data_IF_132409067318
#
_entry.id   IF_132409067318
#
_cell.length_a   1.000
_cell.length_b   1.000
_cell.length_c   1.000
_cell.angle_alpha   90.00
_cell.angle_beta   90.00
_cell.angle_gamma   90.00
#
_symmetry.space_group_name_H-M   'P 1'
#
loop_
_entity.id
_entity.type
_entity.pdbx_description
1 polymer ?
#
# COMPACT_ATOMS: atom_id res chain seq x y z
N UNK A 1 -37.19 -4.10 33.95
CA UNK A 1 -35.63 -4.35 33.74
C UNK A 1 -35.95 -3.02 32.91
N UNK A 2 -35.19 -1.50 32.50
CA UNK A 2 -35.33 -0.75 31.90
C UNK A 2 -34.91 -1.02 30.51
N UNK A 3 -36.29 -0.92 29.59
CA UNK A 3 -35.78 -1.03 28.19
C UNK A 3 -34.24 -0.92 27.48
N UNK A 4 -34.13 0.50 27.98
CA UNK A 4 -32.75 1.15 27.88
C UNK A 4 -31.53 0.77 28.57
N UNK A 5 -31.43 0.20 29.40
CA UNK A 5 -30.36 -0.98 29.73
C UNK A 5 -30.13 -2.06 29.15
N UNK A 6 -31.29 -2.62 28.52
CA UNK A 6 -30.63 -3.70 27.58
C UNK A 6 -30.31 -3.27 26.08
N UNK A 7 -30.52 -2.18 25.37
CA UNK A 7 -30.27 -1.57 24.08
C UNK A 7 -28.66 -0.90 24.88
N UNK A 8 -28.24 -0.33 25.83
CA UNK A 8 -26.91 0.19 25.74
C UNK A 8 -26.18 -1.20 26.29
N UNK A 9 -26.85 -2.45 26.68
CA UNK A 9 -26.07 -3.54 26.53
C UNK A 9 -25.39 -4.81 25.38
N UNK A 10 -26.54 -4.39 24.24
CA UNK A 10 -26.39 -4.79 23.51
C UNK A 10 -25.83 -4.17 22.21
N UNK A 11 -25.35 -2.36 22.36
CA UNK A 11 -24.66 -1.52 21.79
C UNK A 11 -23.35 -1.86 21.94
N UNK A 12 -22.86 -1.74 23.43
CA UNK A 12 -21.68 -2.11 24.02
C UNK A 12 -21.06 -3.33 23.57
N UNK A 13 -21.96 -4.92 23.12
CA UNK A 13 -21.57 -5.68 22.55
C UNK A 13 -21.38 -5.78 21.41
N UNK A 14 -22.04 -4.90 20.37
CA UNK A 14 -21.34 -5.18 19.23
C UNK A 14 -20.25 -3.99 18.46
N UNK A 15 -20.24 -3.05 19.66
CA UNK A 15 -19.15 -2.30 19.60
C UNK A 15 -17.78 -2.60 19.66
N UNK A 16 -17.80 -4.36 20.75
CA UNK A 16 -16.69 -4.92 20.84
C UNK A 16 -16.57 -5.64 19.74
N UNK A 17 -17.21 -5.84 18.72
CA UNK A 17 -16.65 -6.63 17.88
C UNK A 17 -15.13 -5.85 17.58
N UNK A 18 -13.81 -6.37 17.78
CA UNK A 18 -12.71 -6.37 17.34
C UNK A 18 -12.45 -5.90 16.45
N UNK A 19 -12.25 -4.52 15.98
CA UNK A 19 -11.47 -4.00 15.01
C UNK A 19 -10.19 -5.04 14.77
N UNK A 20 -10.14 -5.60 13.57
CA UNK A 20 -8.94 -6.58 13.76
C UNK A 20 -7.96 -5.82 13.69
N UNK A 21 -7.21 -5.27 14.32
CA UNK A 21 -6.05 -4.31 14.13
C UNK A 21 -4.99 -5.37 13.67
N UNK A 22 -4.97 -5.42 12.05
CA UNK A 22 -4.01 -5.86 11.13
C UNK A 22 -2.86 -5.20 11.61
N UNK A 23 -1.29 -6.15 11.91
CA UNK A 23 -0.08 -5.49 11.86
C UNK A 23 0.10 -4.17 11.08
N UNK A 24 0.40 -3.30 12.10
CA UNK A 24 0.59 -2.10 11.59
C UNK A 24 1.84 -2.32 10.52
N UNK A 25 1.78 -1.68 9.47
CA UNK A 25 2.74 -1.71 8.17
C UNK A 25 3.83 -1.12 8.53
N UNK A 26 5.03 -1.01 8.35
CA UNK A 26 6.09 0.52 8.41
C UNK A 26 5.72 1.51 7.36
N UNK A 27 6.08 2.49 8.19
CA UNK A 27 5.73 3.05 7.42
C UNK A 27 6.59 4.11 6.46
N UNK A 28 6.57 4.89 5.58
CA UNK A 28 7.94 5.58 4.53
C UNK A 28 7.21 6.79 4.51
N UNK A 29 8.42 8.06 3.97
CA UNK A 29 8.31 9.09 3.45
C UNK A 29 8.37 8.63 2.13
N UNK A 30 7.96 9.90 0.77
CA UNK A 30 7.95 9.64 -0.14
C UNK A 30 9.90 10.29 -0.32
N UNK A 31 10.27 11.01 0.59
CA UNK A 31 12.04 11.33 0.48
C UNK A 31 12.31 9.88 0.69
N UNK A 32 12.04 9.07 2.23
CA UNK A 32 12.89 7.90 2.03
C UNK A 32 13.08 6.92 0.94
N UNK A 33 11.18 6.95 0.05
CA UNK A 33 11.63 6.28 -0.98
C UNK A 33 12.13 6.74 -2.24
N UNK A 34 12.35 7.92 -2.38
CA UNK A 34 13.13 8.59 -3.59
C UNK A 34 14.97 8.57 -3.75
N UNK A 35 14.99 7.89 -2.17
CA UNK A 35 16.70 7.49 -2.11
C UNK A 35 17.06 6.42 -2.50
N UNK A 36 16.38 5.34 -2.75
CA UNK A 36 15.87 3.93 -3.32
C UNK A 36 15.21 3.76 -5.07
N UNK A 37 16.22 4.89 -5.85
CA UNK A 37 16.31 5.06 -7.11
C UNK A 37 17.02 4.38 -8.47
N UNK A 38 18.03 3.34 -8.25
CA UNK A 38 18.65 2.34 -9.33
C UNK A 38 18.21 1.00 -9.63
N UNK A 39 18.86 0.19 -10.70
CA UNK A 39 18.58 -1.26 -10.73
C UNK A 39 18.76 -1.90 -9.78
N UNK A 40 19.33 -1.43 -9.05
CA UNK A 40 20.07 -2.24 -7.85
C UNK A 40 19.86 -2.02 -6.06
N UNK A 41 18.57 -0.59 -6.29
CA UNK A 41 18.09 -0.52 -4.82
C UNK A 41 17.02 0.22 -6.18
N UNK A 42 15.93 -0.28 -5.96
CA UNK A 42 14.50 0.14 -6.77
C UNK A 42 13.13 0.28 -5.84
N UNK A 43 13.01 1.21 -5.18
CA UNK A 43 11.88 0.94 -4.59
C UNK A 43 10.36 2.24 -5.48
N UNK A 44 9.37 1.63 -5.15
CA UNK A 44 8.16 2.53 -5.75
C UNK A 44 6.77 2.41 -4.73
N UNK A 45 5.95 3.75 -4.90
CA UNK A 45 4.52 3.74 -4.81
C UNK A 45 3.64 3.56 -5.44
N UNK A 46 2.89 1.97 -5.19
CA UNK A 46 1.67 1.94 -5.79
C UNK A 46 0.22 2.00 -4.75
N UNK A 47 -0.54 2.36 -5.40
CA UNK A 47 -1.76 3.03 -4.48
C UNK A 47 -1.07 3.01 -2.94
N UNK A 48 -0.49 3.88 -2.23
CA UNK A 48 0.10 4.51 -1.20
C UNK A 48 1.18 3.22 -0.69
N UNK A 49 1.26 2.19 -0.94
CA UNK A 49 1.83 0.72 -1.22
C UNK A 49 3.22 1.27 -0.94
N UNK A 50 4.20 0.46 0.04
CA UNK A 50 5.75 0.83 -0.70
C UNK A 50 6.22 -0.20 -1.19
N UNK A 51 6.87 -0.54 -2.57
CA UNK A 51 7.25 -2.14 -2.90
C UNK A 51 8.87 -1.66 -3.15
N UNK A 52 9.42 -2.87 -2.40
CA UNK A 52 11.02 -2.96 -2.72
C UNK A 52 11.23 -4.22 -3.99
N UNK A 53 11.22 -3.25 -5.12
CA UNK A 53 11.27 -4.28 -6.30
C UNK A 53 12.59 -4.20 -7.12
N UNK A 54 13.87 -4.05 -6.24
CA UNK A 54 15.02 -4.37 -6.80
C UNK A 54 15.17 -5.57 -7.19
N UNK A 55 15.01 -6.72 -6.70
CA UNK A 55 14.89 -8.32 -7.26
C UNK A 55 14.13 -8.25 -8.46
N UNK A 56 12.96 -7.69 -8.48
CA UNK A 56 12.49 -7.87 -9.69
C UNK A 56 12.66 -7.35 -11.34
N UNK A 57 13.57 -5.81 -11.21
CA UNK A 57 14.33 -5.41 -11.75
C UNK A 57 14.21 -6.41 -13.22
N UNK A 58 14.93 -7.44 -13.30
CA UNK A 58 15.49 -7.92 -14.29
C UNK A 58 14.50 -9.19 -14.96
N UNK A 59 13.21 -9.17 -13.91
CA UNK A 59 12.78 -10.38 -14.42
C UNK A 59 10.97 -9.86 -14.73
N UNK A 60 10.66 -8.49 -14.70
CA UNK A 60 9.59 -7.58 -15.23
C UNK A 60 9.83 -7.89 -16.90
N UNK A 61 8.54 -8.41 -17.35
CA UNK A 61 8.60 -8.69 -18.86
C UNK A 61 8.46 -7.59 -19.53
N UNK A 62 8.47 -6.39 -19.20
CA UNK A 62 8.07 -5.00 -20.07
C UNK A 62 9.34 -4.51 -19.41
N UNK A 63 10.86 -4.93 -19.78
CA UNK A 63 11.96 -4.92 -19.30
C UNK A 63 12.36 -3.92 -18.06
N UNK A 64 13.32 -3.70 -17.74
CA UNK A 64 14.21 -2.77 -16.42
C UNK A 64 13.88 -1.49 -17.02
N UNK A 65 14.02 -1.21 -18.00
CA UNK A 65 14.17 0.14 -18.35
C UNK A 65 12.85 1.43 -18.13
N UNK A 66 11.63 0.73 -17.83
CA UNK A 66 10.53 1.19 -17.92
C UNK A 66 10.10 1.32 -16.44
N UNK A 67 11.06 -0.10 -15.93
CA UNK A 67 10.76 0.53 -14.51
C UNK A 67 11.57 1.62 -13.84
N UNK A 68 12.67 1.71 -14.32
CA UNK A 68 14.00 2.70 -13.61
C UNK A 68 13.02 3.98 -14.02
N UNK A 69 12.23 4.83 -15.04
CA UNK A 69 11.99 5.39 -15.38
C UNK A 69 11.24 6.20 -13.87
N UNK A 70 10.49 5.11 -12.97
CA UNK A 70 9.92 5.61 -12.21
C UNK A 70 10.21 5.24 -10.60
N UNK A 71 11.65 5.02 -10.78
CA UNK A 71 12.52 4.51 -9.59
C UNK A 71 12.57 5.54 -8.62
N UNK A 72 12.23 5.03 -7.44
CA UNK A 72 12.18 5.99 -5.95
C UNK A 72 10.64 7.10 -6.29
N UNK A 73 9.73 6.95 -7.02
CA UNK A 73 8.74 7.85 -7.14
C UNK A 73 7.51 7.11 -7.15
N UNK A 74 6.12 7.34 -6.86
CA UNK A 74 4.63 6.81 -7.36
C UNK A 74 4.64 6.53 -8.76
N UNK A 75 4.41 5.27 -9.29
CA UNK A 75 4.23 4.60 -10.10
C UNK A 75 2.52 3.91 -10.53
N UNK A 76 2.16 4.71 -9.75
CA UNK A 76 0.61 4.33 -9.43
C UNK A 76 -0.31 4.22 -10.46
N UNK A 77 0.16 5.54 -11.42
CA UNK A 77 -0.59 5.80 -12.86
C UNK A 77 0.04 4.83 -13.79
N UNK A 78 1.12 5.19 -13.84
CA UNK A 78 2.25 4.07 -14.70
C UNK A 78 1.66 2.82 -14.71
N UNK A 79 1.41 1.90 -13.71
CA UNK A 79 1.27 1.11 -13.51
C UNK A 79 -0.34 0.60 -13.89
N UNK A 80 -0.82 1.27 -13.85
CA UNK A 80 -2.86 1.45 -14.42
C UNK A 80 -2.59 1.44 -15.70
N UNK A 81 -2.03 2.12 -16.21
CA UNK A 81 -1.97 2.16 -17.59
C UNK A 81 -1.64 0.93 -18.94
N UNK A 82 -1.22 0.18 -17.94
CA UNK A 82 -0.76 -0.47 -18.75
C UNK A 82 -1.57 -2.09 -18.53
N UNK A 83 -2.03 -2.97 -19.54
CA UNK A 83 -2.57 -4.11 -19.19
C UNK A 83 -1.81 -5.10 -18.28
N UNK A 84 -1.61 -5.13 -17.30
CA UNK A 84 -0.95 -5.73 -16.30
C UNK A 84 -2.17 -6.80 -16.07
N UNK A 85 -1.49 -8.44 -16.04
CA UNK A 85 -2.47 -9.42 -15.90
C UNK A 85 -2.86 -9.44 -13.97
N UNK A 86 -4.33 -10.24 -13.75
CA UNK A 86 -4.36 -10.18 -12.21
C UNK A 86 -2.86 -10.77 -11.54
N UNK A 87 -2.33 -12.15 -12.01
CA UNK A 87 -1.10 -12.36 -12.16
C UNK A 87 0.32 -11.06 -11.47
N UNK A 88 0.20 -10.88 -12.13
CA UNK A 88 0.68 -9.16 -11.82
C UNK A 88 0.61 -8.49 -10.75
N UNK A 89 -0.62 -8.35 -10.53
CA UNK A 89 -1.14 -7.63 -8.83
C UNK A 89 -0.41 -9.08 -7.93
N UNK A 90 -0.40 -10.19 -8.15
CA UNK A 90 -0.12 -11.10 -7.54
C UNK A 90 1.06 -11.36 -6.64
N UNK A 91 2.00 -10.99 -7.85
CA UNK A 91 3.46 -11.45 -7.68
C UNK A 91 3.78 -9.55 -6.68
N UNK A 92 3.21 -8.33 -7.35
CA UNK A 92 3.58 -7.56 -6.84
C UNK A 92 3.18 -7.68 -5.28
N UNK A 93 2.41 -8.18 -4.20
CA UNK A 93 2.46 -8.11 -3.36
C UNK A 93 3.45 -8.86 -2.53
N UNK A 94 4.43 -9.67 -2.99
CA UNK A 94 5.52 -10.18 -2.74
C UNK A 94 6.76 -9.43 -2.08
N UNK A 95 6.57 -8.25 -2.84
CA UNK A 95 7.21 -6.94 -2.99
C UNK A 95 7.03 -5.56 -2.13
N UNK A 96 5.73 -5.68 -1.21
CA UNK A 96 5.31 -4.84 0.04
C UNK A 96 6.11 -4.91 1.13
N UNK A 97 7.05 -3.57 1.19
CA UNK A 97 7.61 -3.73 2.20
C UNK A 97 7.00 -2.82 3.56
N UNK A 98 6.17 -1.64 2.84
CA UNK A 98 5.29 -0.94 3.78
C UNK A 98 3.81 0.10 3.42
N UNK A 99 3.54 1.27 3.62
CA UNK A 99 2.97 2.14 3.03
C UNK A 99 3.27 3.31 3.28
N UNK A 100 3.23 4.54 2.69
CA UNK A 100 3.24 6.18 2.98
C UNK A 100 2.55 6.11 4.43
N UNK A 101 3.86 6.88 5.05
CA UNK A 101 2.65 8.25 6.02
C UNK A 101 1.72 8.70 5.79
N UNK A 102 0.74 8.86 6.98
CA UNK A 102 -0.83 9.37 6.65
C UNK A 102 -0.70 10.32 5.43
N UNK A 103 0.17 11.48 5.64
CA UNK A 103 0.38 13.09 5.45
C UNK A 103 1.01 13.24 4.21
N UNK A 104 1.24 11.77 3.39
CA UNK A 104 1.67 11.66 2.01
C UNK A 104 0.70 10.72 1.22
N UNK A 105 -0.57 9.91 1.56
CA UNK A 105 -0.90 8.96 0.89
C UNK A 105 -2.13 9.78 0.27
N UNK A 106 -2.11 9.37 -1.13
CA UNK A 106 -3.23 9.62 -2.41
C UNK A 106 -4.15 8.86 -2.34
N UNK A 107 -3.93 7.87 -1.91
CA UNK A 107 -5.71 7.01 -2.48
C UNK A 107 -6.08 6.63 -0.72
N UNK A 108 -5.66 6.86 0.14
CA UNK A 108 -6.56 6.36 1.42
C UNK A 108 -7.82 7.39 1.84
N UNK A 109 -8.91 6.94 1.50
CA UNK A 109 -10.19 7.05 1.79
C UNK A 109 -10.59 7.56 2.94
N UNK A 110 -9.38 7.32 4.31
CA UNK A 110 -10.22 7.64 5.71
C UNK A 110 -10.56 8.80 6.13
N UNK A 111 -10.84 10.03 5.22
CA UNK A 111 -10.94 11.20 5.29
C UNK A 111 -12.22 10.81 4.60
N UNK A 112 -13.03 10.46 4.47
CA UNK A 112 -14.74 10.60 4.14
C UNK A 112 -15.53 10.88 5.71
N UNK A 113 -15.88 11.44 6.08
CA UNK A 113 -16.57 11.91 7.30
C UNK A 113 -17.71 11.24 7.30
#
# INVERSE_FOLDING_TARGET
MDLFSALNNIQNHFFNFKVVQLPKRKQFTLKEVSAHCTENDCWMVIKDLVYDVTEFMREHPGGSDIMLEYAGTDATMAFADKPHSLDAWIILEKYIIGELVPGERMFDNTISS
#
